data_IF_272169326950
#
_entry.id   IF_272169326950
#
_cell.length_a   1.000
_cell.length_b   1.000
_cell.length_c   1.000
_cell.angle_alpha   90.00
_cell.angle_beta   90.00
_cell.angle_gamma   90.00
#
_symmetry.space_group_name_H-M   'P 1'
#
loop_
_entity.id
_entity.type
_entity.pdbx_description
1 polymer ?
#
# COMPACT_ATOMS: atom_id res chain seq x y z
N UNK A 1 0.33 -8.95 14.11
CA UNK A 1 -0.66 -9.48 12.80
C UNK A 1 0.81 -9.39 11.38
N UNK A 2 0.66 -11.01 10.95
CA UNK A 2 1.52 -11.31 9.58
C UNK A 2 1.47 -10.17 8.49
N UNK A 3 2.13 -9.63 8.11
CA UNK A 3 1.82 -9.49 6.88
C UNK A 3 1.97 -10.10 5.89
N UNK A 4 0.57 -10.43 4.53
CA UNK A 4 0.42 -11.31 3.86
C UNK A 4 0.94 -10.45 2.31
N UNK A 5 1.44 -11.24 1.54
CA UNK A 5 1.40 -10.57 0.00
C UNK A 5 -0.36 -10.05 -0.42
N UNK A 6 -0.19 -8.61 -0.98
CA UNK A 6 -1.18 -8.29 -1.69
C UNK A 6 -2.26 -7.65 -0.18
N UNK A 7 -1.93 -7.79 0.89
CA UNK A 7 -2.14 -6.53 1.65
C UNK A 7 -2.75 -5.68 1.46
N UNK A 8 -3.41 -4.52 1.45
CA UNK A 8 -3.52 -3.16 1.24
C UNK A 8 -2.75 -2.46 3.15
N UNK A 9 -2.13 -1.64 2.82
CA UNK A 9 -1.48 -0.76 3.82
C UNK A 9 -2.29 0.60 4.02
N UNK A 10 -2.94 0.92 4.68
CA UNK A 10 -3.58 2.42 5.20
C UNK A 10 -2.84 3.24 6.05
N UNK A 11 -2.41 3.81 5.70
CA UNK A 11 -1.82 5.18 6.39
C UNK A 11 -2.03 6.01 6.49
N UNK A 12 -1.84 6.64 8.14
CA UNK A 12 -2.05 7.87 8.72
C UNK A 12 -1.54 8.97 7.95
N UNK A 13 -2.22 10.19 7.97
CA UNK A 13 -1.47 11.51 7.50
C UNK A 13 -1.19 12.29 7.86
N UNK A 14 0.06 11.84 8.48
CA UNK A 14 0.93 12.42 9.60
C UNK A 14 1.39 14.14 8.84
N UNK A 15 2.22 13.90 7.64
CA UNK A 15 2.60 15.00 6.52
C UNK A 15 1.27 16.48 6.39
N UNK A 16 1.78 17.23 6.40
CA UNK A 16 1.31 18.10 5.83
C UNK A 16 0.43 17.96 4.81
N UNK A 17 0.63 17.24 3.37
CA UNK A 17 0.24 16.45 2.16
C UNK A 17 -0.86 16.03 3.06
N UNK A 18 -0.36 14.58 3.52
CA UNK A 18 -1.28 13.91 4.33
C UNK A 18 -2.72 14.52 5.30
N UNK A 19 -2.86 15.68 5.82
CA UNK A 19 -3.71 16.34 6.88
C UNK A 19 -4.89 16.66 5.81
N UNK A 20 -3.92 17.37 4.65
CA UNK A 20 -4.72 17.99 3.48
C UNK A 20 -5.89 16.97 2.64
N UNK A 21 -5.37 15.35 2.16
CA UNK A 21 -5.85 14.42 1.34
C UNK A 21 -6.86 13.64 3.02
N UNK A 22 -6.64 13.87 4.20
CA UNK A 22 -7.81 13.32 5.15
C UNK A 22 -8.64 14.26 5.33
N UNK A 23 -8.75 15.73 5.23
CA UNK A 23 -9.61 16.36 5.34
C UNK A 23 -10.54 16.48 4.38
N UNK A 24 -9.48 16.72 2.55
CA UNK A 24 -10.75 16.71 1.64
C UNK A 24 -11.64 14.81 1.61
N UNK A 25 -11.11 14.03 1.97
CA UNK A 25 -11.22 12.65 1.75
C UNK A 25 -12.66 12.45 3.06
N UNK A 26 -12.09 13.41 3.91
CA UNK A 26 -13.04 12.83 5.55
C UNK A 26 -12.29 11.29 6.10
N UNK A 27 -11.59 10.78 5.41
CA UNK A 27 -10.97 9.60 5.87
C UNK A 27 -9.45 10.14 6.81
N UNK A 28 -8.89 9.06 7.66
CA UNK A 28 -8.21 9.23 8.97
C UNK A 28 -6.57 8.84 7.95
N UNK A 29 -6.82 8.57 6.95
CA UNK A 29 -5.70 8.16 5.67
C UNK A 29 -5.72 8.53 4.89
N UNK A 30 -4.30 8.64 4.43
CA UNK A 30 -3.82 9.93 3.61
C UNK A 30 -2.89 8.76 2.04
N UNK A 31 -2.94 7.79 2.22
CA UNK A 31 -1.49 7.10 1.61
C UNK A 31 -2.11 5.42 1.67
N UNK A 32 -1.86 5.04 0.39
CA UNK A 32 -2.19 3.33 0.62
C UNK A 32 -1.04 2.57 -0.15
N UNK A 33 -0.49 1.89 0.44
CA UNK A 33 0.66 1.06 0.10
C UNK A 33 0.04 -0.75 -0.35
N UNK A 34 0.67 -1.35 -1.05
CA UNK A 34 0.34 -2.92 -1.19
C UNK A 34 1.60 -3.74 -0.50
N UNK A 35 1.24 -4.49 -0.07
CA UNK A 35 2.41 -5.54 0.36
C UNK A 35 2.47 -6.41 -0.38
N UNK A 36 4.19 -6.28 -1.07
CA UNK A 36 4.92 -7.39 -2.17
C UNK A 36 4.92 -8.70 -1.68
N UNK A 37 5.66 -8.79 -0.38
CA UNK A 37 6.22 -9.26 0.22
C UNK A 37 6.40 -9.25 1.36
N UNK A 38 6.43 -10.21 2.37
CA UNK A 38 6.99 -9.70 3.82
C UNK A 38 8.10 -8.48 4.30
N UNK A 39 8.45 -8.36 3.57
CA UNK A 39 9.71 -6.94 3.47
C UNK A 39 9.63 -5.45 3.08
N UNK A 40 8.74 -5.77 1.89
CA UNK A 40 8.73 -4.86 0.88
C UNK A 40 7.08 -4.81 0.64
N UNK A 41 6.92 -2.97 -0.05
CA UNK A 41 5.61 -3.03 -0.80
C UNK A 41 5.83 -2.23 -1.69
N UNK A 42 4.63 -2.00 -2.45
CA UNK A 42 4.59 -1.58 -3.47
C UNK A 42 3.84 -0.18 -3.51
N UNK A 43 4.06 1.10 -3.65
CA UNK A 43 3.56 2.24 -3.67
C UNK A 43 3.61 3.45 -4.78
N UNK A 44 2.89 4.47 -4.38
CA UNK A 44 2.64 5.81 -5.61
C UNK A 44 3.24 6.57 -4.84
N UNK A 45 3.87 7.69 -5.27
CA UNK A 45 4.37 9.06 -5.35
C UNK A 45 3.64 9.86 -5.82
N UNK A 46 3.35 10.81 -5.33
CA UNK A 46 2.77 12.06 -5.99
C UNK A 46 3.93 12.41 -7.05
N UNK A 47 5.42 12.54 -6.71
CA UNK A 47 6.36 12.70 -7.49
C UNK A 47 7.30 11.74 -8.50
N UNK A 48 7.12 10.10 -7.70
CA UNK A 48 7.80 8.90 -8.58
C UNK A 48 6.52 7.72 -9.17
N UNK A 49 6.78 7.69 -10.36
CA UNK A 49 6.10 6.62 -10.56
C UNK A 49 5.99 5.37 -9.73
N UNK A 50 4.51 3.93 -9.69
CA UNK A 50 5.10 3.12 -8.89
C UNK A 50 6.75 2.50 -8.56
N UNK A 51 6.60 2.19 -7.16
CA UNK A 51 7.94 1.87 -6.86
C UNK A 51 7.65 0.38 -5.79
N UNK A 52 9.22 -0.31 -5.76
CA UNK A 52 8.99 -0.96 -4.71
C UNK A 52 9.61 -0.82 -3.81
N UNK A 53 9.54 -0.56 -2.43
CA UNK A 53 10.22 -0.02 -1.16
C UNK A 53 10.37 -0.77 0.18
N UNK A 54 11.07 -0.81 0.81
CA UNK A 54 10.88 -1.77 2.16
C UNK A 54 10.09 -1.18 2.97
N UNK A 55 9.83 -2.33 3.70
CA UNK A 55 8.62 -1.80 4.95
C UNK A 55 9.19 -0.74 5.86
N UNK A 56 9.28 0.22 6.07
CA UNK A 56 9.77 1.20 6.64
C UNK A 56 8.67 1.62 7.91
N UNK A 57 7.28 1.46 7.44
CA UNK A 57 6.38 2.18 8.25
C UNK A 57 6.17 0.95 9.74
N UNK A 58 6.17 1.84 10.91
CA UNK A 58 5.60 1.65 11.98
C UNK A 58 4.39 0.42 12.44
N UNK A 59 4.23 -0.37 12.78
CA UNK A 59 2.64 -0.73 12.84
C UNK A 59 1.60 -0.17 13.52
N UNK A 60 1.86 1.19 14.01
CA UNK A 60 1.00 2.42 14.69
C UNK A 60 0.85 3.54 13.52
N UNK A 61 1.28 3.13 12.37
CA UNK A 61 0.99 4.41 11.20
C UNK A 61 0.41 3.95 9.98
N UNK A 62 0.07 2.53 10.48
CA UNK A 62 -1.12 2.00 9.34
C UNK A 62 -2.32 0.81 9.93
N UNK A 63 -3.41 0.60 9.15
CA UNK A 63 -4.33 -0.04 9.51
C UNK A 63 -3.87 -1.59 7.93
N UNK A 64 -4.25 -2.52 8.17
CA UNK A 64 -4.38 -3.93 7.37
C UNK A 64 -5.41 -3.90 6.80
N UNK A 65 -6.21 -3.81 5.82
CA UNK A 65 -6.97 -4.42 4.91
C UNK A 65 -6.92 -5.86 4.13
N UNK A 66 -7.01 -6.65 4.02
CA UNK A 66 -7.09 -7.67 3.45
C UNK A 66 -8.72 -8.54 2.51
N UNK A 67 -8.24 -8.38 1.16
CA UNK A 67 -9.27 -8.79 0.46
C UNK A 67 -9.70 -9.98 0.42
N UNK A 68 -10.68 -10.07 1.28
CA UNK A 68 -11.19 -11.47 1.70
C UNK A 68 -11.89 -12.93 0.21
N UNK A 69 -12.22 -12.24 -0.65
CA UNK A 69 -12.69 -12.89 -1.96
C UNK A 69 -10.95 -13.95 -2.56
N UNK A 70 -11.54 -14.75 -3.18
CA UNK A 70 -10.37 -16.25 -3.79
C UNK A 70 -9.48 -15.12 -4.81
N UNK A 71 -8.68 -14.77 -5.47
CA UNK A 71 -7.90 -14.42 -6.45
C UNK A 71 -7.24 -15.52 -7.41
N UNK A 72 -7.60 -15.96 -8.15
CA UNK A 72 -7.12 -16.34 -9.25
C UNK A 72 -5.57 -16.55 -9.33
N UNK A 73 -5.18 -17.66 -9.59
CA UNK A 73 -3.33 -17.78 -9.81
C UNK A 73 -3.17 -16.74 -10.74
N UNK A 74 -3.98 -16.43 -12.13
CA UNK A 74 -3.36 -15.53 -13.30
C UNK A 74 -3.67 -13.82 -12.20
N UNK A 75 -4.37 -13.62 -11.53
CA UNK A 75 -4.68 -12.56 -10.65
C UNK A 75 -3.58 -12.26 -9.55
N UNK A 76 -2.75 -13.50 -9.28
CA UNK A 76 -1.72 -13.39 -8.06
C UNK A 76 -0.25 -13.16 -9.47
N UNK A 77 -0.49 -13.89 -10.46
CA UNK A 77 0.96 -13.47 -11.13
C UNK A 77 0.89 -11.90 -11.57
N UNK A 78 -0.25 -11.38 -12.73
CA UNK A 78 -0.45 -10.10 -12.79
C UNK A 78 -0.17 -8.96 -12.03
N UNK A 79 -0.35 -9.37 -10.70
CA UNK A 79 0.04 -8.21 -9.48
C UNK A 79 1.85 -8.73 -9.17
N UNK A 80 2.61 -9.78 -9.68
CA UNK A 80 3.68 -10.01 -9.17
C UNK A 80 4.76 -9.30 -10.66
N UNK A 81 4.05 -9.10 -11.22
CA UNK A 81 4.88 -8.86 -12.46
C UNK A 81 4.48 -6.67 -13.32
N UNK A 82 3.80 -6.42 -12.80
CA UNK A 82 3.20 -4.64 -12.78
C UNK A 82 4.23 -4.02 -12.15
N UNK A 83 5.48 -4.66 -12.03
CA UNK A 83 6.90 -3.81 -11.43
C UNK A 83 7.42 -3.58 -12.73
N UNK A 84 7.14 -3.91 -13.85
CA UNK A 84 8.07 -3.45 -15.20
C UNK A 84 7.22 -2.83 -16.26
N UNK A 85 6.79 -1.77 -15.55
CA UNK A 85 5.92 -0.71 -16.53
C UNK A 85 6.37 0.77 -16.33
N UNK A 86 7.68 0.95 -16.00
CA UNK A 86 8.70 1.96 -16.25
C UNK A 86 9.69 2.14 -17.97
#
# INVERSE_FOLDING_TARGET
>A
MELQPFDLLFCFGRTWIGRTISRVTHSPYSYVAIVRDPLHIVETDWRKPLRTDHLNYRSSDYDVFRYQGALTATQKDRMKHSSTLC
#
